data_IF_511624202365
#
_entry.id   IF_511624202365
#
_cell.length_a   1.000
_cell.length_b   1.000
_cell.length_c   1.000
_cell.angle_alpha   90.00
_cell.angle_beta   90.00
_cell.angle_gamma   90.00
#
_symmetry.space_group_name_H-M   'P 1'
#
loop_
_entity.id
_entity.type
_entity.pdbx_description
1 polymer ?
#
# COMPACT_ATOMS: atom_id res chain seq x y z
N UNK A 1 29.97 6.96 -13.39
CA UNK A 1 28.53 6.77 -13.12
C UNK A 1 28.33 5.99 -11.48
N UNK A 2 27.42 7.14 -10.57
CA UNK A 2 27.56 6.62 -9.47
C UNK A 2 26.90 5.46 -8.82
N UNK A 3 28.03 5.19 -7.71
CA UNK A 3 27.39 3.76 -6.99
C UNK A 3 26.38 4.06 -6.05
N UNK A 4 25.11 4.24 -7.09
CA UNK A 4 23.71 4.19 -6.11
C UNK A 4 22.77 2.60 -5.97
N UNK A 5 22.27 2.54 -5.43
CA UNK A 5 21.48 1.33 -5.28
C UNK A 5 20.60 1.12 -6.45
N UNK A 6 21.03 -0.13 -7.17
CA UNK A 6 20.12 -0.10 -8.12
C UNK A 6 18.75 -0.69 -7.66
N UNK A 7 17.60 0.31 -8.13
CA UNK A 7 16.25 0.25 -7.24
C UNK A 7 15.49 -1.04 -7.62
N UNK A 8 14.70 -1.63 -6.80
CA UNK A 8 14.32 -3.18 -7.07
C UNK A 8 12.61 -2.53 -7.35
N UNK A 9 12.02 -2.58 -8.49
CA UNK A 9 10.58 -2.37 -8.46
C UNK A 9 9.88 -3.78 -9.22
N UNK A 10 8.73 -3.71 -9.04
CA UNK A 10 7.86 -4.97 -8.93
C UNK A 10 6.61 -4.31 -9.59
N UNK A 11 6.65 -4.34 -11.25
CA UNK A 11 5.09 -3.54 -11.92
C UNK A 11 4.09 -4.88 -12.06
N UNK A 12 2.91 -4.37 -11.51
CA UNK A 12 1.50 -5.21 -12.20
C UNK A 12 1.08 -4.51 -13.15
N UNK A 13 0.69 -4.86 -14.10
CA UNK A 13 0.25 -4.27 -15.59
C UNK A 13 -0.61 -5.08 -16.11
N UNK A 14 -1.94 -4.71 -16.99
CA UNK A 14 -2.91 -5.55 -17.27
C UNK A 14 -2.56 -5.77 -18.72
N UNK A 15 -2.97 -6.80 -18.93
CA UNK A 15 -2.75 -7.57 -20.66
C UNK A 15 -3.19 -6.44 -21.75
N UNK A 16 -4.29 -5.93 -21.56
CA UNK A 16 -4.90 -5.01 -23.16
C UNK A 16 -4.38 -3.84 -23.38
N UNK A 17 -3.91 -2.96 -22.33
CA UNK A 17 -3.37 -1.81 -22.41
C UNK A 17 -1.82 -1.64 -22.09
N UNK A 18 -1.72 -1.37 -21.21
CA UNK A 18 -0.26 -1.37 -20.27
C UNK A 18 0.31 -2.17 -21.06
N UNK A 19 0.31 -3.50 -21.01
CA UNK A 19 1.72 -4.70 -21.42
C UNK A 19 1.16 -4.00 -22.70
N UNK A 20 0.81 -4.24 -23.49
CA UNK A 20 0.43 -3.46 -24.93
C UNK A 20 1.54 -2.29 -25.13
N UNK A 21 1.30 -1.01 -23.75
CA UNK A 21 2.08 -0.07 -23.91
C UNK A 21 3.73 -0.62 -23.81
N UNK A 22 3.83 -1.17 -22.80
CA UNK A 22 5.57 -1.95 -22.40
C UNK A 22 5.87 -2.56 -23.77
N UNK A 23 5.10 -3.39 -24.28
CA UNK A 23 5.55 -4.16 -25.70
C UNK A 23 5.80 -2.92 -26.66
N UNK A 24 4.71 -1.77 -27.07
CA UNK A 24 5.50 -0.77 -27.81
C UNK A 24 6.25 -0.26 -27.68
N UNK A 25 6.44 0.31 -26.59
CA UNK A 25 8.26 0.63 -25.82
C UNK A 25 9.59 -0.25 -26.12
N UNK A 26 8.97 -1.45 -26.54
CA UNK A 26 10.24 -2.25 -26.37
C UNK A 26 10.61 -2.44 -28.27
N UNK A 27 9.01 -2.56 -28.44
CA UNK A 27 9.95 -2.11 -30.37
C UNK A 27 9.92 -1.32 -31.27
N UNK A 28 9.69 0.01 -29.94
CA UNK A 28 9.56 1.48 -30.81
C UNK A 28 10.92 1.60 -30.09
N UNK A 29 12.30 0.78 -29.71
CA UNK A 29 13.59 1.09 -28.85
C UNK A 29 13.17 2.35 -28.00
N UNK A 30 12.33 2.54 -27.48
CA UNK A 30 12.04 3.52 -26.26
C UNK A 30 13.17 3.21 -25.13
N UNK A 31 13.73 3.60 -24.72
CA UNK A 31 15.03 3.07 -23.56
C UNK A 31 14.69 3.96 -22.12
N UNK A 32 14.62 2.80 -21.05
CA UNK A 32 14.84 3.20 -19.96
C UNK A 32 15.32 2.29 -18.85
N UNK A 33 15.95 2.35 -17.65
CA UNK A 33 16.42 1.96 -16.53
C UNK A 33 15.61 0.81 -16.39
N UNK A 34 16.50 -0.69 -16.10
CA UNK A 34 16.32 -2.02 -16.09
C UNK A 34 15.91 -2.34 -14.56
N UNK A 35 15.34 -1.29 -14.07
CA UNK A 35 14.98 -1.66 -12.86
C UNK A 35 13.17 -2.56 -12.29
N UNK A 36 13.10 -1.93 -13.04
CA UNK A 36 11.29 -3.15 -13.55
C UNK A 36 11.23 -4.13 -13.89
N UNK A 37 10.49 -4.91 -12.87
CA UNK A 37 10.07 -6.48 -13.31
C UNK A 37 8.51 -6.08 -13.45
N UNK A 38 7.69 -6.88 -14.68
CA UNK A 38 6.69 -6.64 -14.89
C UNK A 38 5.99 -7.87 -14.28
N UNK A 39 4.74 -8.22 -14.30
CA UNK A 39 3.85 -9.16 -13.43
C UNK A 39 2.36 -8.68 -14.53
N UNK A 40 2.35 -9.49 -15.31
CA UNK A 40 1.44 -9.37 -16.34
C UNK A 40 -0.09 -9.96 -15.42
N UNK A 41 -1.29 -9.30 -15.33
CA UNK A 41 -3.05 -9.69 -15.10
C UNK A 41 -3.41 -9.14 -15.87
N UNK A 42 -4.78 -9.62 -16.02
CA UNK A 42 -5.59 -9.57 -17.06
C UNK A 42 -6.25 -7.90 -17.11
N UNK A 43 -6.57 -7.58 -15.72
CA UNK A 43 -7.12 -6.26 -15.32
C UNK A 43 -6.24 -5.89 -14.31
N UNK A 44 -6.28 -4.29 -14.47
CA UNK A 44 -5.51 -3.98 -13.22
C UNK A 44 -6.62 -4.09 -12.06
N UNK A 45 -7.42 -4.15 -11.69
CA UNK A 45 -8.49 -4.72 -10.74
C UNK A 45 -8.30 -5.88 -9.52
N UNK A 46 -7.50 -7.21 -10.88
CA UNK A 46 -6.58 -8.06 -10.65
C UNK A 46 -5.99 -7.85 -9.35
N UNK A 47 -5.43 -6.64 -9.22
CA UNK A 47 -4.40 -6.27 -8.14
C UNK A 47 -4.94 -6.35 -6.81
N UNK A 48 -4.57 -6.78 -5.89
CA UNK A 48 -4.98 -6.35 -4.15
C UNK A 48 -3.90 -5.76 -3.52
N UNK A 49 -4.74 -5.12 -2.21
CA UNK A 49 -3.51 -4.68 -1.34
C UNK A 49 -2.21 -5.53 -1.20
N UNK A 50 -2.96 -6.96 -0.48
CA UNK A 50 -1.98 -8.02 -0.40
C UNK A 50 -0.62 -8.33 -1.27
N UNK A 51 -0.95 -8.24 -2.59
CA UNK A 51 -0.15 -7.82 -3.67
C UNK A 51 0.80 -7.18 -3.13
N UNK A 52 0.56 -6.20 -3.09
CA UNK A 52 1.80 -4.48 -2.94
C UNK A 52 2.11 -5.13 -1.98
N UNK A 53 1.57 -5.58 -0.51
CA UNK A 53 2.36 -5.42 0.97
C UNK A 53 3.44 -6.77 0.61
N UNK A 54 2.66 -7.79 0.05
CA UNK A 54 4.11 -8.79 -0.08
C UNK A 54 4.87 -8.35 -0.73
N UNK A 55 4.67 -7.78 -2.44
CA UNK A 55 5.86 -7.15 -2.97
C UNK A 55 6.87 -6.15 -1.80
N UNK A 56 6.37 -4.91 -1.31
CA UNK A 56 7.14 -4.22 -0.13
C UNK A 56 8.07 -5.49 0.96
N UNK A 57 7.02 -6.08 1.53
CA UNK A 57 7.49 -7.59 2.55
C UNK A 57 8.68 -8.40 1.80
N UNK A 58 9.05 -8.18 0.77
CA UNK A 58 9.86 -9.38 -0.01
C UNK A 58 11.27 -8.28 -0.62
N UNK A 59 10.95 -7.00 -0.34
CA UNK A 59 12.18 -6.15 -0.34
C UNK A 59 12.23 -5.29 -1.56
N UNK A 60 10.61 -5.44 -2.32
CA UNK A 60 10.98 -4.31 -3.38
C UNK A 60 11.00 -2.90 -2.73
N UNK A 61 11.83 -1.84 -3.49
CA UNK A 61 11.70 -0.65 -3.12
C UNK A 61 10.28 0.15 -3.75
N UNK A 62 9.89 -0.50 -4.45
CA UNK A 62 8.33 0.22 -4.98
C UNK A 62 7.82 -0.82 -5.75
N UNK A 63 6.60 -0.32 -6.00
CA UNK A 63 5.57 -1.10 -6.22
C UNK A 63 4.76 -0.35 -7.75
N UNK A 64 4.85 -0.96 -8.74
CA UNK A 64 3.73 -0.11 -9.97
C UNK A 64 2.83 -1.01 -10.37
N UNK A 65 1.84 -0.13 -10.59
CA UNK A 65 0.38 -0.89 -11.18
C UNK A 65 -0.14 -0.08 -12.74
N UNK A 66 -0.28 -0.52 -13.51
CA UNK A 66 -0.68 -0.16 -14.90
C UNK A 66 -1.83 -0.95 -15.26
N UNK A 67 -2.77 0.04 -15.62
CA UNK A 67 -3.89 0.19 -16.40
C UNK A 67 -4.51 0.81 -17.54
N UNK A 68 -5.52 0.30 -17.65
CA UNK A 68 -6.10 1.68 -19.08
C UNK A 68 -6.41 2.34 -19.03
N UNK A 69 -6.50 3.69 -19.30
CA UNK A 69 -7.19 4.72 -19.37
C UNK A 69 -8.65 4.63 -18.99
N UNK A 70 -9.08 5.31 -17.26
CA UNK A 70 -10.46 5.41 -16.87
C UNK A 70 -11.03 5.83 -17.94
N UNK A 71 -12.32 4.75 -18.08
CA UNK A 71 -13.45 4.28 -19.16
C UNK A 71 -12.87 3.97 -20.60
N UNK A 72 -11.85 3.57 -20.48
CA UNK A 72 -11.19 2.64 -21.95
C UNK A 72 -10.98 1.25 -21.32
N UNK A 73 -11.69 0.75 -20.02
CA UNK A 73 -11.28 -0.75 -19.80
C UNK A 73 -11.49 -1.43 -20.32
N UNK A 74 -10.87 -2.52 -20.79
CA UNK A 74 -11.56 -3.81 -21.91
C UNK A 74 -12.80 -4.72 -21.05
N UNK A 75 -12.72 -4.62 -19.51
CA UNK A 75 -13.36 -5.22 -19.07
C UNK A 75 -14.78 -3.96 -18.60
N UNK A 76 -16.12 -4.10 -18.89
CA UNK A 76 -16.70 -3.90 -19.63
C UNK A 76 -17.73 -3.22 -17.80
N UNK A 77 -17.55 -3.64 -17.25
CA UNK A 77 -17.63 -3.56 -15.06
C UNK A 77 -16.66 -2.73 -14.34
N UNK A 78 -15.70 -2.11 -15.93
CA UNK A 78 -14.90 -0.76 -15.30
C UNK A 78 -13.82 -0.84 -14.28
N UNK A 79 -13.23 -2.24 -13.94
CA UNK A 79 -12.38 -2.57 -13.32
C UNK A 79 -11.05 -1.73 -12.96
N UNK A 80 -10.94 -1.17 -13.58
CA UNK A 80 -9.68 0.26 -13.28
C UNK A 80 -10.30 1.24 -12.63
N UNK A 81 -11.39 1.38 -11.78
CA UNK A 81 -11.82 2.13 -11.12
C UNK A 81 -11.85 1.15 -9.41
N UNK A 82 -11.71 0.12 -9.68
CA UNK A 82 -11.96 0.05 -8.31
C UNK A 82 -10.28 -0.56 -8.08
N UNK A 83 -9.40 -0.64 -9.44
CA UNK A 83 -8.15 -0.13 -8.83
C UNK A 83 -7.63 0.59 -8.38
N UNK A 84 -8.30 2.31 -9.22
CA UNK A 84 -7.67 3.48 -8.74
C UNK A 84 -8.08 3.83 -7.11
N UNK A 85 -9.80 3.04 -6.65
CA UNK A 85 -9.80 3.35 -5.24
C UNK A 85 -8.72 1.97 -4.16
N UNK A 86 -8.57 1.13 -4.62
CA UNK A 86 -7.54 -0.16 -4.20
C UNK A 86 -6.36 1.20 -3.50
N UNK A 87 -5.77 1.27 -5.04
CA UNK A 87 -4.21 1.72 -4.57
C UNK A 87 -4.64 2.96 -3.60
N UNK A 88 -5.37 4.04 -3.82
CA UNK A 88 -5.81 4.95 -2.63
C UNK A 88 -5.90 4.88 -1.36
N UNK A 89 -6.27 3.86 -1.21
CA UNK A 89 -6.40 3.21 0.05
C UNK A 89 -5.03 2.93 0.67
N UNK A 90 -4.63 2.16 -0.20
CA UNK A 90 -2.97 1.32 -0.03
C UNK A 90 -2.12 2.12 0.39
N UNK A 91 -2.40 3.43 -0.15
CA UNK A 91 -1.18 5.01 -0.22
C UNK A 91 -1.83 5.21 1.21
N UNK A 92 -2.91 5.50 1.27
CA UNK A 92 -3.04 5.94 3.11
C UNK A 92 -2.55 4.74 3.99
N UNK A 93 -2.78 3.47 3.98
CA UNK A 93 -2.17 2.74 4.65
C UNK A 93 -0.72 2.67 5.20
N UNK A 94 -0.06 2.64 3.86
CA UNK A 94 1.56 2.94 3.94
C UNK A 94 1.97 4.42 4.55
N UNK A 95 1.71 4.99 4.38
CA UNK A 95 1.44 6.51 5.39
C UNK A 95 1.55 6.08 6.82
N UNK A 96 0.34 5.27 7.06
CA UNK A 96 -0.14 5.26 8.26
C UNK A 96 1.01 3.94 9.24
N UNK A 97 1.69 3.37 8.36
CA UNK A 97 2.55 2.14 8.55
C UNK A 97 4.45 2.92 8.79
N UNK A 98 4.50 4.13 7.80
CA UNK A 98 5.63 4.98 8.14
C UNK A 98 6.15 4.49 7.24
N UNK A 99 5.23 3.75 5.67
CA UNK A 99 6.32 3.50 4.76
C UNK A 99 5.83 4.86 4.03
N UNK A 100 6.79 5.59 3.09
CA UNK A 100 6.62 6.49 1.83
C UNK A 100 5.55 5.94 1.32
N UNK A 101 4.21 6.72 0.72
CA UNK A 101 3.23 6.41 -0.11
C UNK A 101 3.69 6.37 -1.47
N UNK A 102 4.42 6.88 -1.84
CA UNK A 102 5.68 7.53 -3.38
C UNK A 102 5.59 5.97 -4.08
N UNK A 103 6.28 5.48 -3.29
CA UNK A 103 6.55 4.32 -2.73
C UNK A 103 6.17 3.20 -4.18
N UNK A 104 4.27 3.37 -3.77
CA UNK A 104 2.90 2.82 -5.24
C UNK A 104 2.94 3.87 -5.63
N UNK A 105 2.88 3.41 -7.36
CA UNK A 105 2.54 4.09 -7.99
C UNK A 105 1.36 3.44 -9.13
N UNK A 106 0.67 4.41 -9.49
CA UNK A 106 -0.95 3.47 -10.21
C UNK A 106 -0.81 4.87 -11.51
N UNK A 107 -0.53 4.10 -12.59
CA UNK A 107 -0.64 5.16 -13.89
C UNK A 107 -1.36 4.41 -14.75
N UNK A 108 -2.31 5.19 -15.65
CA UNK A 108 -2.96 4.29 -16.93
C UNK A 108 -2.26 4.75 -18.08
N UNK A 109 -1.97 3.30 -19.19
CA UNK A 109 -1.16 3.52 -20.27
C UNK A 109 -1.87 2.54 -21.38
N UNK A 110 -2.21 3.23 -22.21
CA UNK A 110 -2.97 2.82 -23.77
C UNK A 110 -2.01 2.03 -24.47
N UNK A 111 -2.04 0.72 -25.26
CA UNK A 111 -1.21 0.04 -26.09
C UNK A 111 -0.53 0.85 -27.15
N UNK A 112 -0.84 2.07 -26.99
CA UNK A 112 -0.40 2.82 -28.49
C UNK A 112 0.61 3.92 -27.44
N UNK A 113 0.74 3.81 -26.28
CA UNK A 113 1.57 4.82 -25.44
C UNK A 113 2.55 4.03 -24.93
N UNK A 114 4.14 3.60 -25.93
CA UNK A 114 5.13 3.64 -25.88
C UNK A 114 5.91 4.67 -25.31
N UNK A 115 6.12 5.81 -25.62
CA UNK A 115 6.73 6.64 -25.17
C UNK A 115 6.54 6.68 -23.78
N UNK A 116 5.20 7.02 -23.52
CA UNK A 116 4.52 7.60 -22.25
C UNK A 116 5.01 6.08 -20.85
N UNK A 117 5.34 4.84 -21.40
CA UNK A 117 5.51 3.76 -20.76
C UNK A 117 7.29 4.28 -19.93
N UNK A 118 7.78 4.47 -20.96
CA UNK A 118 9.31 4.80 -21.12
C UNK A 118 9.38 5.88 -20.26
N UNK A 119 8.78 7.05 -20.21
CA UNK A 119 8.95 8.45 -19.82
C UNK A 119 8.53 8.29 -18.16
N UNK A 120 7.33 7.00 -17.71
CA UNK A 120 6.85 6.55 -16.10
C UNK A 120 8.07 5.67 -15.85
N UNK A 121 8.48 5.00 -16.68
CA UNK A 121 9.53 4.64 -16.12
C UNK A 121 10.92 4.88 -16.00
N UNK A 122 11.37 5.90 -16.26
CA UNK A 122 12.13 7.10 -16.18
C UNK A 122 12.47 7.77 -14.85
N UNK A 123 10.91 8.09 -14.57
CA UNK A 123 10.36 8.89 -13.37
C UNK A 123 10.47 8.89 -12.17
N UNK A 124 9.57 7.26 -12.47
CA UNK A 124 9.50 6.37 -11.07
C UNK A 124 10.57 5.41 -10.57
N UNK A 125 11.39 5.41 -11.96
CA UNK A 125 13.22 5.01 -11.38
C UNK A 125 13.61 5.73 -10.84
N UNK A 126 13.69 7.19 -11.16
CA UNK A 126 14.71 7.96 -10.88
C UNK A 126 13.88 8.48 -9.40
N UNK A 127 12.63 8.65 -8.94
CA UNK A 127 11.71 8.91 -7.91
C UNK A 127 12.30 7.75 -6.48
N UNK A 128 12.37 6.63 -6.69
CA UNK A 128 12.35 5.01 -5.77
C UNK A 128 14.46 5.49 -5.56
N UNK A 129 15.13 5.50 -6.80
CA UNK A 129 16.37 5.67 -6.62
C UNK A 129 16.66 7.15 -5.51
N UNK A 130 16.05 8.29 -5.62
CA UNK A 130 16.19 9.35 -4.56
C UNK A 130 15.57 8.62 -3.09
N UNK A 131 14.72 7.99 -2.95
CA UNK A 131 14.17 7.59 -1.96
C UNK A 131 15.56 6.46 -0.94
N UNK A 132 15.84 5.68 -2.25
CA UNK A 132 16.93 4.30 -1.25
C UNK A 132 16.21 3.35 -0.94
N UNK A 133 16.91 2.37 -0.50
CA UNK A 133 16.19 1.01 0.07
C UNK A 133 14.81 1.31 0.85
N UNK A 134 13.89 0.48 0.73
CA UNK A 134 12.84 0.39 1.39
C UNK A 134 13.33 0.00 2.95
N UNK A 135 12.51 0.86 3.99
CA UNK A 135 13.17 1.07 5.83
C UNK A 135 13.88 1.65 5.44
N UNK A 136 15.25 1.76 5.31
CA UNK A 136 16.22 2.41 5.57
C UNK A 136 16.32 4.12 5.22
N UNK A 137 15.90 4.36 4.60
CA UNK A 137 14.96 5.98 4.27
C UNK A 137 14.24 6.15 4.65
N UNK A 138 13.56 5.25 5.37
CA UNK A 138 11.74 5.56 6.48
C UNK A 138 12.94 5.57 7.97
N UNK A 139 14.04 5.01 8.19
CA UNK A 139 14.45 4.31 9.57
C UNK A 139 13.66 3.74 9.98
N UNK A 140 13.37 2.94 9.46
CA UNK A 140 12.74 1.53 10.09
C UNK A 140 13.15 0.64 9.87
N UNK A 141 13.96 -0.18 10.97
CA UNK A 141 14.27 -1.37 11.52
C UNK A 141 13.64 -2.70 9.90
N UNK A 142 14.20 -3.41 9.65
CA UNK A 142 13.92 -4.70 8.50
C UNK A 142 12.85 -5.46 8.68
N UNK A 143 13.13 -5.70 10.31
CA UNK A 143 12.08 -6.97 11.06
C UNK A 143 10.81 -6.23 11.10
N UNK A 144 10.86 -4.80 11.66
CA UNK A 144 9.82 -3.93 12.05
C UNK A 144 8.79 -3.71 11.07
N UNK A 145 9.81 -3.01 9.71
CA UNK A 145 8.74 -3.09 8.38
C UNK A 145 8.53 -3.93 8.02
N UNK A 146 8.49 -5.35 7.92
CA UNK A 146 7.82 -6.69 7.29
C UNK A 146 6.94 -6.77 8.31
N UNK A 147 7.12 -6.99 9.81
CA UNK A 147 6.11 -7.26 10.96
C UNK A 147 4.76 -6.13 10.36
N UNK A 148 4.99 -4.61 10.06
CA UNK A 148 4.27 -3.54 10.22
C UNK A 148 3.09 -3.93 8.57
N UNK A 149 3.91 -4.13 7.94
CA UNK A 149 3.54 -4.38 6.26
C UNK A 149 2.90 -5.97 6.86
N UNK A 150 3.47 -7.24 7.16
CA UNK A 150 2.29 -8.61 7.53
C UNK A 150 0.94 -7.93 8.06
N UNK A 151 0.69 -6.90 9.49
CA UNK A 151 0.01 -6.90 10.03
C UNK A 151 -0.98 -5.75 9.08
N UNK A 152 -0.70 -5.09 7.55
CA UNK A 152 -1.41 -4.63 7.14
C UNK A 152 -2.18 -5.48 6.19
N UNK A 153 -1.38 -6.61 5.86
CA UNK A 153 -1.85 -7.75 4.81
C UNK A 153 -2.63 -8.47 5.63
N UNK A 154 -2.87 -9.00 6.53
CA UNK A 154 -3.84 -9.54 7.27
C UNK A 154 -5.24 -8.78 7.27
N UNK A 155 -5.11 -7.40 7.66
CA UNK A 155 -6.59 -6.47 7.40
C UNK A 155 -7.11 -6.62 5.82
N UNK A 156 -6.43 -7.02 5.05
CA UNK A 156 -7.22 -7.06 4.00
C UNK A 156 -8.20 -7.27 3.63
N UNK A 157 -8.86 -8.53 4.26
CA UNK A 157 -10.31 -9.13 4.01
C UNK A 157 -11.33 -7.91 4.30
N UNK A 158 -10.63 -7.04 5.85
CA UNK A 158 -11.65 -6.27 6.61
C UNK A 158 -11.55 -5.19 5.75
N UNK A 159 -10.44 -4.38 5.15
CA UNK A 159 -10.45 -3.60 4.49
C UNK A 159 -11.02 -3.49 3.22
N UNK A 160 -11.68 -4.54 2.64
CA UNK A 160 -12.05 -4.49 0.99
C UNK A 160 -13.87 -4.30 1.77
N UNK A 161 -13.79 -5.01 2.50
CA UNK A 161 -15.57 -5.27 3.24
C UNK A 161 -15.97 -3.53 3.28
N UNK A 162 -14.79 -2.87 4.16
CA UNK A 162 -15.12 -1.31 4.45
C UNK A 162 -15.34 -0.65 3.01
N UNK A 163 -13.51 -0.96 2.44
CA UNK A 163 -13.98 -0.07 0.84
C UNK A 163 -15.48 -0.56 0.58
N UNK A 164 -15.87 -1.58 0.21
CA UNK A 164 -17.25 -1.45 -0.85
C UNK A 164 -18.78 -1.30 0.29
N UNK A 165 -18.47 -1.10 1.43
CA UNK A 165 -19.95 -0.93 2.42
C UNK A 165 -19.71 0.84 2.68
N UNK A 166 -18.70 1.14 2.94
CA UNK A 166 -18.26 3.05 3.44
C UNK A 166 -17.68 3.61 2.51
N UNK A 167 -16.98 3.31 1.27
CA UNK A 167 -15.93 4.22 0.96
C UNK A 167 -16.16 3.63 -0.68
N UNK A 168 -17.64 3.26 -1.06
CA UNK A 168 -17.53 3.27 -2.28
C UNK A 168 -18.28 4.44 -3.10
N UNK A 169 -17.12 5.33 -4.17
CA UNK A 169 -17.44 6.09 -5.15
C UNK A 169 -18.83 5.87 -5.73
N UNK A 170 -19.52 6.97 -5.84
CA UNK A 170 -21.44 5.90 -6.60
C UNK A 170 -21.12 6.75 -8.17
N UNK A 171 -20.38 7.56 -8.41
CA UNK A 171 -20.30 7.66 -10.11
C UNK A 171 -19.18 7.23 -10.56
N UNK A 172 -18.50 6.36 -11.73
CA UNK A 172 -17.21 6.29 -12.02
C UNK A 172 -16.75 6.84 -12.96
N UNK A 173 -16.57 8.23 -12.32
CA UNK A 173 -15.47 9.52 -13.65
C UNK A 173 -14.42 9.41 -12.94
N UNK A 174 -13.31 9.89 -13.46
CA UNK A 174 -11.85 10.29 -12.80
C UNK A 174 -11.72 11.40 -12.17
N UNK A 175 -12.89 12.44 -11.96
CA UNK A 175 -12.83 13.48 -11.57
C UNK A 175 -13.40 13.12 -9.66
N UNK A 176 -14.49 12.51 -9.50
CA UNK A 176 -15.58 12.16 -8.55
C UNK A 176 -14.22 10.86 -7.37
N UNK A 177 -13.48 10.05 -8.20
CA UNK A 177 -12.51 9.81 -7.67
C UNK A 177 -11.66 10.28 -6.85
N UNK A 178 -11.42 11.39 -8.00
CA UNK A 178 -9.85 12.07 -6.84
C UNK A 178 -10.68 12.88 -6.00
N UNK A 179 -11.61 13.45 -6.18
CA UNK A 179 -12.32 14.37 -5.20
C UNK A 179 -12.78 13.55 -3.83
N UNK A 180 -13.47 12.52 -3.95
CA UNK A 180 -13.37 11.64 -3.07
C UNK A 180 -12.05 11.18 -2.47
N UNK A 181 -11.09 10.39 -3.01
CA UNK A 181 -9.91 10.04 -2.35
C UNK A 181 -9.28 11.15 -1.70
N UNK A 182 -9.51 12.64 -2.17
CA UNK A 182 -8.83 13.95 -1.66
C UNK A 182 -9.16 14.26 -0.45
N UNK A 183 -10.78 14.16 -0.19
CA UNK A 183 -11.88 15.09 0.78
C UNK A 183 -11.43 14.25 2.08
N UNK A 184 -11.70 15.25 3.01
CA UNK A 184 -12.22 15.05 4.67
C UNK A 184 -12.99 14.28 4.81
N UNK A 185 -13.97 13.63 3.77
CA UNK A 185 -14.98 12.83 4.05
C UNK A 185 -14.02 11.54 4.30
N UNK A 186 -13.19 11.10 3.43
CA UNK A 186 -12.80 10.28 3.00
C UNK A 186 -11.20 9.79 3.81
N UNK A 187 -11.36 10.79 4.09
CA UNK A 187 -9.78 11.07 5.80
C UNK A 187 -10.68 10.70 6.74
N UNK A 188 -11.62 11.56 7.31
CA UNK A 188 -12.56 10.97 8.91
C UNK A 188 -12.84 9.36 8.47
N UNK A 189 -13.51 8.94 7.31
CA UNK A 189 -13.81 7.28 7.25
C UNK A 189 -12.66 6.58 7.12
N UNK A 190 -11.77 6.73 6.85
CA UNK A 190 -10.20 5.73 6.91
C UNK A 190 -10.07 5.92 8.27
N UNK A 191 -9.94 7.04 9.23
CA UNK A 191 -9.80 6.88 10.16
C UNK A 191 -10.06 6.16 11.28
N UNK A 192 -11.19 6.38 11.15
CA UNK A 192 -12.51 5.75 12.07
C UNK A 192 -12.91 4.32 11.79
N UNK A 193 -12.46 3.83 10.65
CA UNK A 193 -12.80 2.33 10.31
C UNK A 193 -11.20 1.46 10.34
N UNK A 194 -10.36 2.48 9.55
CA UNK A 194 -9.33 1.43 9.31
C UNK A 194 -7.88 1.22 9.91
N UNK A 195 -7.76 3.16 10.34
CA UNK A 195 -6.63 3.19 11.29
C UNK A 195 -6.43 2.67 12.68
N UNK A 196 -7.62 2.66 13.25
CA UNK A 196 -8.11 2.09 14.45
C UNK A 196 -7.59 0.41 14.78
N UNK A 197 -8.01 -0.17 13.67
CA UNK A 197 -8.02 -1.36 13.19
C UNK A 197 -7.05 -1.74 13.00
N UNK A 198 -5.85 -1.27 12.27
CA UNK A 198 -4.25 -1.25 11.70
C UNK A 198 -3.79 -0.87 12.92
N UNK A 199 -4.17 -0.27 13.96
CA UNK A 199 -3.14 0.22 15.58
C UNK A 199 -3.63 -1.25 16.22
N UNK A 200 -4.50 -1.31 16.22
CA UNK A 200 -5.06 -2.68 16.89
C UNK A 200 -4.33 -3.77 16.52
N UNK A 201 -4.47 -4.05 15.30
CA UNK A 201 -4.09 -5.32 14.74
C UNK A 201 -2.10 -5.51 15.00
N UNK A 202 -1.75 -4.47 14.84
CA UNK A 202 -0.04 -4.17 14.71
C UNK A 202 0.47 -4.45 16.59
N UNK A 203 -0.83 -4.09 17.22
CA UNK A 203 -1.20 -4.10 18.63
C UNK A 203 -0.80 -5.84 19.09
N UNK A 204 -1.77 -6.73 18.86
CA UNK A 204 -1.98 -7.87 19.12
C UNK A 204 -1.08 -8.48 18.13
N UNK A 205 -0.18 -8.25 17.01
CA UNK A 205 0.58 -8.98 16.27
C UNK A 205 1.91 -8.81 17.61
N UNK A 206 1.92 -7.56 17.71
CA UNK A 206 3.51 -7.49 18.70
C UNK A 206 3.29 -8.49 20.03
N UNK A 207 1.85 -8.47 20.52
CA UNK A 207 1.82 -9.42 21.68
C UNK A 207 1.74 -10.94 21.76
N UNK A 208 1.46 -11.12 20.76
CA UNK A 208 1.93 -12.70 20.02
C UNK A 208 3.33 -13.29 20.23
N UNK A 209 4.43 -12.42 19.93
CA UNK A 209 5.27 -12.81 20.41
C UNK A 209 6.27 -12.85 21.96
N UNK A 210 5.73 -11.44 22.45
CA UNK A 210 5.95 -11.60 23.90
C UNK A 210 4.99 -10.43 25.21
N UNK A 211 4.74 -11.12 26.13
CA UNK A 211 4.12 -9.77 26.61
C UNK A 211 5.13 -8.53 26.24
N UNK A 212 4.40 -7.20 26.29
CA UNK A 212 5.12 -5.95 26.11
C UNK A 212 4.20 -4.52 27.23
N UNK A 213 5.08 -4.01 28.12
CA UNK A 213 3.96 -2.83 28.73
C UNK A 213 4.07 -1.61 27.41
N UNK A 214 3.23 -0.25 27.71
CA UNK A 214 3.16 0.71 26.87
C UNK A 214 3.85 0.94 26.10
N UNK A 215 5.22 1.51 27.27
CA UNK A 215 6.48 2.26 26.17
C UNK A 215 6.75 1.47 25.59
N UNK A 216 6.83 0.40 25.63
CA UNK A 216 7.39 -0.62 24.58
C UNK A 216 6.78 -0.92 23.16
N UNK A 217 5.75 -0.69 23.52
CA UNK A 217 4.31 -0.94 22.27
C UNK A 217 4.49 0.36 21.56
N UNK A 218 4.68 1.43 22.62
CA UNK A 218 5.02 3.02 21.70
C UNK A 218 6.02 2.94 21.19
N UNK A 219 7.19 2.72 21.27
CA UNK A 219 8.37 2.51 20.75
C UNK A 219 8.50 1.98 19.63
N UNK A 220 7.80 0.82 19.92
CA UNK A 220 7.92 -0.38 18.47
C UNK A 220 7.11 0.42 16.90
N UNK A 221 5.53 1.20 17.81
CA UNK A 221 4.52 1.34 16.41
C UNK A 221 4.82 3.08 16.56
N UNK A 222 6.00 3.58 16.82
CA UNK A 222 5.97 5.04 17.13
C UNK A 222 4.75 5.89 17.15
N UNK A 223 3.88 5.31 17.64
CA UNK A 223 2.30 5.67 18.40
C UNK A 223 2.98 6.95 19.82
N UNK A 224 2.43 7.64 20.07
CA UNK A 224 2.30 7.91 21.47
C UNK A 224 1.63 7.56 22.65
N UNK A 225 2.32 7.52 24.08
CA UNK A 225 1.53 6.36 25.15
C UNK A 225 0.37 6.89 25.10
N UNK A 226 -0.62 7.73 24.83
CA UNK A 226 -1.66 7.79 24.72
C UNK A 226 -2.57 7.25 23.92
N UNK A 227 -2.67 7.00 22.38
CA UNK A 227 -3.08 6.58 21.48
C UNK A 227 -2.46 4.90 21.89
N UNK A 228 -1.53 4.65 22.53
CA UNK A 228 -1.09 3.11 22.42
C UNK A 228 -2.44 2.25 23.56
N UNK A 229 -2.70 3.48 24.26
CA UNK A 229 -3.55 2.83 25.71
C UNK A 229 -4.70 3.05 25.32
N UNK A 230 -5.31 3.78 24.27
CA UNK A 230 -7.02 3.73 24.33
C UNK A 230 -6.65 2.59 23.04
N UNK A 231 -6.20 2.54 22.19
CA UNK A 231 -5.89 0.83 21.56
C UNK A 231 -5.94 -0.17 22.40
N UNK A 232 -5.18 -0.36 23.45
CA UNK A 232 -5.17 -1.07 24.28
C UNK A 232 -6.70 -1.43 25.23
N UNK A 233 -6.82 -0.25 25.59
CA UNK A 233 -8.32 -0.17 26.58
C UNK A 233 -9.38 -0.90 25.17
N UNK A 234 -9.20 -0.19 24.04
CA UNK A 234 -10.44 -0.77 22.80
C UNK A 234 -10.34 -2.17 22.93
N UNK A 235 -8.87 -2.49 22.73
CA UNK A 235 -8.36 -4.34 22.36
C UNK A 235 -8.92 -5.23 23.55
N UNK A 236 -8.94 -4.44 25.15
CA UNK A 236 -9.09 -5.05 26.10
C UNK A 236 -10.99 -5.18 26.35
N UNK A 237 -11.42 -4.37 25.57
CA UNK A 237 -13.32 -4.62 25.49
C UNK A 237 -13.86 -5.51 24.75
N UNK A 238 -12.70 -5.70 23.74
CA UNK A 238 -13.11 -7.01 22.56
C UNK A 238 -12.28 -7.85 22.74
N UNK A 239 -11.51 -8.12 24.15
CA UNK A 239 -10.67 -9.59 24.94
C UNK A 239 -9.64 -10.07 23.73
N UNK A 240 -9.25 -9.07 23.32
CA UNK A 240 -7.44 -9.35 22.65
C UNK A 240 -6.73 -9.67 23.19
N UNK A 241 -7.15 -8.96 24.39
CA UNK A 241 -5.37 -8.00 25.35
C UNK A 241 -6.00 -8.36 26.34
N UNK A 242 -5.28 -8.79 27.67
CA UNK A 242 -5.25 -8.93 28.48
C UNK A 242 -4.05 -8.21 29.52
N UNK A 243 -4.33 -7.35 30.45
CA UNK A 243 -3.18 -6.62 31.39
C UNK A 243 -3.13 -7.50 32.64
N UNK A 244 -1.52 -8.13 32.21
CA UNK A 244 -0.69 -8.83 33.70
C UNK A 244 -0.35 -7.48 34.71
N UNK A 245 -1.61 -7.65 35.69
CA UNK A 245 -0.97 -6.83 36.95
C UNK A 245 0.58 -7.22 37.92
N UNK A 246 0.58 -8.46 37.21
CA UNK A 246 1.86 -8.89 38.26
C UNK A 246 3.16 -8.72 37.14
N UNK A 247 2.79 -8.24 36.18
CA UNK A 247 4.07 -8.31 35.44
C UNK A 247 3.96 -6.44 34.81
N UNK A 248 2.79 -5.94 34.92
CA UNK A 248 2.68 -4.66 34.74
C UNK A 248 2.67 -4.82 32.75
N UNK A 249 2.32 -5.66 31.98
CA UNK A 249 2.84 -6.06 31.16
C UNK A 249 1.31 -6.12 30.39
N UNK A 250 0.81 -6.02 29.35
CA UNK A 250 0.21 -6.51 28.34
C UNK A 250 0.21 -7.68 27.68
N UNK A 251 -0.82 -8.71 27.54
CA UNK A 251 -0.79 -10.44 26.80
C UNK A 251 -1.79 -10.31 25.58
N UNK A 252 -1.44 -11.22 25.60
CA UNK A 252 -2.73 -11.98 24.42
C UNK A 252 -3.84 -12.26 25.43
N UNK A 253 -5.03 -12.09 25.34
CA UNK A 253 -6.20 -12.63 25.97
C UNK A 253 -6.79 -14.15 26.04
#
# INVERSE_FOLDING_TARGET
>A
MGSGSRPKILGFVCNWCCYGGADLCGVSRFQYPPYIRLIRVMCSARVDMAHIFLALSTGQDGVFVGGCHLNDCHYITNGNYDAFGMVSICKKILGHIGVNPDRLRLEWVSAGEGIRFANIMNDFGAQIAKFGPLGQSEGIGEQVLKFRLEAAAKLVPYIRLVQTERMRVPVRTEEEYQKFFASDEFNRLFEETIAEKLAIGQIVALLQKEPLATPEISRALGLTPSEVSRFLISSSRQKLVRYDEGMKRYALA
#
